data_IF_314974334865
#
_entry.id   IF_314974334865
#
_cell.length_a   1.000
_cell.length_b   1.000
_cell.length_c   1.000
_cell.angle_alpha   90.00
_cell.angle_beta   90.00
_cell.angle_gamma   90.00
#
_symmetry.space_group_name_H-M   'P 1'
#
loop_
_entity.id
_entity.type
_entity.pdbx_description
1 polymer ?
#
# COMPACT_ATOMS: atom_id res chain seq x y z
N UNK A 1 -13.20 -8.92 -4.12
CA UNK A 1 -14.00 -7.66 -3.40
C UNK A 1 -13.50 -7.62 -1.62
N UNK A 2 -14.08 -6.40 -1.59
CA UNK A 2 -13.55 -6.24 -0.08
C UNK A 2 -14.72 -6.54 0.90
N UNK A 3 -14.73 -6.94 2.26
CA UNK A 3 -15.65 -7.25 3.02
C UNK A 3 -15.98 -6.43 3.94
N UNK A 4 -15.31 -5.10 3.90
CA UNK A 4 -15.30 -3.79 4.35
C UNK A 4 -15.97 -2.78 3.63
N UNK A 5 -16.42 -1.43 3.80
CA UNK A 5 -16.38 -0.41 3.96
C UNK A 5 -14.78 0.51 2.83
N UNK A 6 -15.09 0.89 2.22
CA UNK A 6 -14.00 1.67 2.09
C UNK A 6 -13.65 3.01 2.40
N UNK A 7 -12.95 3.54 2.43
CA UNK A 7 -13.01 5.02 2.87
C UNK A 7 -12.66 5.91 1.18
N UNK A 8 -13.58 6.76 1.46
CA UNK A 8 -12.92 7.36 -0.12
C UNK A 8 -12.16 8.78 -0.30
N UNK A 9 -12.04 9.09 -0.90
CA UNK A 9 -10.28 9.45 -1.46
C UNK A 9 -10.31 10.75 -0.64
N UNK A 10 -11.80 11.40 -0.57
CA UNK A 10 -12.00 12.79 -0.05
C UNK A 10 -11.25 12.74 1.59
N UNK A 11 -12.22 11.68 1.99
CA UNK A 11 -11.86 11.34 3.69
C UNK A 11 -10.28 10.99 3.83
N UNK A 12 -10.00 10.55 3.35
CA UNK A 12 -8.38 10.03 3.39
C UNK A 12 -7.83 11.03 3.37
N UNK A 13 -8.12 12.07 2.59
CA UNK A 13 -7.21 13.32 1.70
C UNK A 13 -7.21 13.82 3.78
N UNK A 14 -8.51 14.18 4.05
CA UNK A 14 -8.78 14.99 5.30
C UNK A 14 -8.03 14.71 6.49
N UNK A 15 -7.77 13.57 6.12
CA UNK A 15 -6.70 12.09 7.57
C UNK A 15 -5.19 12.54 7.78
N UNK A 16 -4.93 12.51 8.69
CA UNK A 16 -3.40 12.15 8.83
C UNK A 16 -2.90 11.66 7.97
N UNK A 17 -3.26 10.91 6.88
CA UNK A 17 -2.96 9.87 5.73
C UNK A 17 -3.17 10.90 4.50
N UNK A 18 -3.02 11.66 4.36
CA UNK A 18 -3.32 12.82 2.97
C UNK A 18 -1.88 13.08 2.34
N UNK A 19 -0.74 13.23 3.06
CA UNK A 19 0.37 13.40 2.37
C UNK A 19 0.71 12.00 1.71
N UNK A 20 0.51 11.00 2.34
CA UNK A 20 0.92 9.41 1.87
C UNK A 20 -0.04 8.99 0.53
N UNK A 21 -1.29 9.47 0.82
CA UNK A 21 -2.31 9.09 -0.31
C UNK A 21 -1.81 9.96 -1.46
N UNK A 22 -1.11 11.30 -1.45
CA UNK A 22 -0.98 12.22 -2.68
C UNK A 22 -0.17 11.71 -3.40
N UNK A 23 1.27 10.78 -2.60
CA UNK A 23 2.14 10.15 -2.96
C UNK A 23 2.23 8.98 -3.35
N UNK A 24 1.07 8.34 -2.90
CA UNK A 24 0.48 6.53 -3.78
C UNK A 24 -0.44 7.50 -5.05
N UNK A 25 -1.07 8.30 -5.02
CA UNK A 25 -1.58 8.44 -6.43
C UNK A 25 -0.94 9.12 -7.16
N UNK A 26 0.16 9.75 -6.78
CA UNK A 26 1.85 10.47 -8.13
C UNK A 26 2.12 9.06 -8.75
N UNK A 27 2.26 8.25 -7.54
CA UNK A 27 3.32 7.22 -8.02
C UNK A 27 2.56 5.26 -8.68
N UNK A 28 1.03 5.72 -8.38
CA UNK A 28 0.68 4.73 -8.54
C UNK A 28 1.29 3.46 -7.43
N UNK A 29 1.73 3.99 -5.93
CA UNK A 29 2.36 2.22 -5.79
C UNK A 29 2.34 2.92 -3.99
N UNK A 30 2.08 1.95 -3.26
CA UNK A 30 0.73 1.39 -3.29
C UNK A 30 -0.62 1.31 -3.88
N UNK A 31 -0.90 0.63 -4.21
CA UNK A 31 -2.99 0.64 -5.33
C UNK A 31 -3.13 1.51 -3.95
N UNK A 32 -4.16 2.41 -4.61
CA UNK A 32 -4.85 3.65 -3.21
C UNK A 32 -6.07 2.53 -2.37
N UNK A 33 -6.24 1.83 -3.20
CA UNK A 33 -7.30 0.89 -2.50
C UNK A 33 -6.53 0.11 -0.95
N UNK A 34 -5.38 0.30 -0.92
CA UNK A 34 -4.35 0.14 0.33
C UNK A 34 -4.78 1.19 1.01
N UNK A 35 -4.70 2.70 1.15
CA UNK A 35 -5.12 3.25 2.04
C UNK A 35 -6.62 3.29 2.32
N UNK A 36 -7.45 3.32 1.70
CA UNK A 36 -9.30 3.07 1.48
C UNK A 36 -9.56 1.46 2.59
N UNK A 37 -8.66 0.79 2.70
CA UNK A 37 -9.03 -0.42 3.17
C UNK A 37 -8.62 -0.46 4.87
N UNK A 38 -6.65 -0.01 4.82
CA UNK A 38 -6.11 0.46 5.99
C UNK A 38 -6.66 1.78 7.16
N UNK A 39 -6.80 2.91 5.83
CA UNK A 39 -7.19 3.90 6.41
C UNK A 39 -8.37 4.20 7.96
N UNK A 40 -9.20 2.83 8.46
CA UNK A 40 -9.95 2.80 9.49
C UNK A 40 -8.96 2.51 10.42
N UNK A 41 -7.48 2.35 10.55
CA UNK A 41 -6.39 2.48 11.56
C UNK A 41 -5.83 3.50 11.10
N UNK A 42 -5.69 4.86 11.27
CA UNK A 42 -4.10 5.66 10.39
C UNK A 42 -3.21 5.05 11.02
N UNK A 43 -3.02 5.07 11.94
CA UNK A 43 -1.74 4.67 12.59
C UNK A 43 -0.53 3.12 11.86
N UNK A 44 -1.90 2.52 12.09
CA UNK A 44 -1.39 0.88 11.26
C UNK A 44 -1.27 1.22 9.52
N UNK A 45 -1.68 1.93 9.07
CA UNK A 45 -2.06 2.42 7.70
C UNK A 45 -0.49 2.91 7.33
N UNK A 46 -0.30 4.06 7.70
CA UNK A 46 0.85 4.96 7.94
C UNK A 46 2.59 3.97 7.99
N UNK A 47 1.87 2.97 9.48
CA UNK A 47 3.63 1.68 10.22
C UNK A 47 3.42 1.15 8.63
N UNK A 48 2.26 0.54 8.15
CA UNK A 48 2.80 -0.40 7.01
C UNK A 48 3.27 0.02 5.71
N UNK A 49 2.50 1.52 5.46
CA UNK A 49 3.38 1.93 4.55
C UNK A 49 5.06 2.67 4.31
N UNK A 50 5.26 2.82 5.52
CA UNK A 50 6.35 2.93 5.83
C UNK A 50 7.44 1.73 5.60
N UNK A 51 7.16 0.70 6.37
CA UNK A 51 7.41 -0.70 6.28
C UNK A 51 7.52 -1.23 4.63
N UNK A 52 6.42 -0.72 3.68
CA UNK A 52 6.50 -1.49 2.24
C UNK A 52 7.22 -0.58 1.75
N UNK A 53 7.57 1.10 1.92
CA UNK A 53 8.27 1.81 1.10
C UNK A 53 9.87 1.35 1.51
N UNK A 54 9.99 1.08 2.30
CA UNK A 54 11.44 0.67 3.44
C UNK A 54 12.11 -0.60 2.25
N UNK A 55 11.28 -1.22 2.68
CA UNK A 55 11.61 -2.91 2.09
C UNK A 55 11.78 -2.68 0.29
N UNK A 56 10.50 -2.33 -0.40
CA UNK A 56 10.62 -2.42 -1.72
C UNK A 56 11.88 -0.96 -2.39
N UNK A 57 11.94 -0.10 -1.74
CA UNK A 57 12.25 1.43 -2.20
C UNK A 57 14.05 1.09 -1.61
N UNK A 58 14.51 1.08 -1.02
CA UNK A 58 16.14 1.02 -0.22
C UNK A 58 16.43 -0.45 -0.39
N UNK A 59 17.92 -0.57 0.05
CA UNK A 59 18.83 -1.98 0.51
C UNK A 59 19.56 -2.84 -0.70
N UNK A 60 19.87 -3.48 -0.81
CA UNK A 60 20.79 -3.76 -1.69
C UNK A 60 20.29 -5.15 -2.72
N UNK A 61 19.12 -5.79 -2.66
CA UNK A 61 18.83 -5.89 -3.37
C UNK A 61 18.11 -5.53 -4.37
N UNK A 62 18.23 -6.13 -6.13
CA UNK A 62 17.52 -5.07 -7.01
C UNK A 62 16.31 -5.15 -6.84
N UNK A 63 15.61 -3.81 -7.64
CA UNK A 63 14.08 -3.95 -7.25
C UNK A 63 13.14 -4.52 -8.35
N UNK A 64 13.66 -5.42 -9.56
CA UNK A 64 13.20 -5.97 -10.21
C UNK A 64 12.97 -7.52 -10.17
N UNK A 65 14.05 -7.93 -9.07
CA UNK A 65 14.19 -8.95 -8.32
C UNK A 65 12.89 -9.04 -7.31
N UNK A 66 12.63 -8.12 -6.41
CA UNK A 66 12.00 -8.20 -4.93
C UNK A 66 10.27 -7.67 -6.04
N UNK A 67 10.26 -7.46 -6.98
CA UNK A 67 8.68 -7.91 -7.65
C UNK A 67 8.60 -9.17 -7.82
N UNK A 68 9.70 -9.44 -8.75
CA UNK A 68 9.40 -11.33 -9.22
C UNK A 68 9.43 -11.95 -7.50
N UNK A 69 9.73 -11.55 -6.78
CA UNK A 69 9.47 -12.49 -5.36
C UNK A 69 8.25 -12.29 -5.46
N UNK A 70 7.67 -10.63 -4.89
CA UNK A 70 6.47 -10.49 -4.34
C UNK A 70 5.23 -11.08 -5.55
N UNK A 71 5.36 -11.36 -6.86
CA UNK A 71 4.40 -11.91 -7.90
C UNK A 71 4.53 -13.33 -7.42
N UNK A 72 5.76 -13.98 -7.34
CA UNK A 72 5.69 -15.49 -6.61
C UNK A 72 4.73 -15.88 -5.24
N UNK A 73 5.24 -15.19 -4.26
CA UNK A 73 4.45 -15.40 -3.16
C UNK A 73 2.88 -14.68 -3.08
N UNK A 74 2.41 -13.81 -3.93
CA UNK A 74 1.29 -13.72 -4.05
C UNK A 74 0.11 -14.66 -5.00
N UNK A 75 1.33 -15.44 -5.82
CA UNK A 75 0.69 -16.80 -6.47
C UNK A 75 0.26 -18.09 -5.43
N UNK A 76 1.64 -18.27 -4.41
CA UNK A 76 1.99 -19.12 -3.66
C UNK A 76 0.73 -19.30 -2.44
N UNK A 77 0.25 -18.25 -2.18
CA UNK A 77 -1.03 -17.60 -1.36
C UNK A 77 -2.09 -17.41 -2.00
N UNK A 78 -2.34 -17.28 -3.33
CA UNK A 78 -3.60 -17.68 -4.20
C UNK A 78 -3.91 -16.26 -4.04
N UNK A 79 -3.10 -15.02 -4.26
CA UNK A 79 -3.51 -13.24 -3.15
C UNK A 79 -4.07 -12.74 -4.93
N UNK A 80 -5.00 -12.55 -5.48
CA UNK A 80 -5.66 -12.57 -6.61
C UNK A 80 -6.15 -11.04 -6.61
N UNK A 81 -5.79 -10.22 -5.80
CA UNK A 81 -5.55 -8.63 -5.95
C UNK A 81 -4.78 -7.97 -6.67
#
# INVERSE_FOLDING_TARGET
MSNISLLTLDELKESSLGPLVKKCLKHKAPDPAFHAIMGHNPELSKSMYIAWGTVFNTGKIDHKLKEIIRVQLSRMADCNY
#
